data_IF_825442989514
#
_entry.id   IF_825442989514
#
_cell.length_a   1.000
_cell.length_b   1.000
_cell.length_c   1.000
_cell.angle_alpha   90.00
_cell.angle_beta   90.00
_cell.angle_gamma   90.00
#
_symmetry.space_group_name_H-M   'P 1'
#
loop_
_entity.id
_entity.type
_entity.pdbx_description
1 polymer ?
#
# COMPACT_ATOMS: atom_id res chain seq x y z
N UNK A 1 31.14 17.98 -13.23
CA UNK A 1 30.72 17.35 -12.89
C UNK A 1 31.59 15.90 -11.64
N UNK A 2 32.74 16.20 -12.19
CA UNK A 2 33.82 15.70 -10.95
C UNK A 2 33.94 15.73 -9.78
N UNK A 3 32.98 16.96 -9.38
CA UNK A 3 32.81 17.20 -7.71
C UNK A 3 32.02 16.44 -7.17
N UNK A 4 30.93 15.81 -8.42
CA UNK A 4 29.24 15.16 -8.06
C UNK A 4 29.56 13.94 -8.03
N UNK A 5 30.28 13.09 -8.43
CA UNK A 5 30.00 11.97 -9.08
C UNK A 5 31.11 11.19 -7.55
N UNK A 6 30.39 10.32 -7.17
CA UNK A 6 31.42 9.70 -6.17
C UNK A 6 30.65 8.23 -6.05
N UNK A 7 31.13 6.88 -5.14
CA UNK A 7 31.12 5.94 -4.70
C UNK A 7 29.32 5.42 -4.16
N UNK A 8 29.05 6.89 -3.49
CA UNK A 8 28.00 7.15 -3.28
C UNK A 8 27.11 6.90 -4.25
N UNK A 9 27.14 6.94 -5.33
CA UNK A 9 26.27 7.38 -6.60
C UNK A 9 26.08 5.75 -7.03
N UNK A 10 26.57 4.47 -6.23
CA UNK A 10 25.69 3.17 -6.39
C UNK A 10 24.79 2.76 -5.89
N UNK A 11 24.43 3.59 -4.36
CA UNK A 11 23.22 3.25 -3.45
C UNK A 11 22.73 4.22 -4.26
N UNK A 12 22.57 6.09 -4.48
CA UNK A 12 21.78 6.82 -4.50
C UNK A 12 21.16 6.38 -6.10
N UNK A 13 21.70 6.10 -6.83
CA UNK A 13 21.39 5.16 -8.50
C UNK A 13 20.63 3.91 -8.82
N UNK A 14 21.28 3.07 -8.46
CA UNK A 14 21.75 1.74 -8.11
C UNK A 14 20.08 0.89 -7.16
N UNK A 15 20.85 1.01 -6.23
CA UNK A 15 20.31 0.64 -5.18
C UNK A 15 18.83 1.74 -5.00
N UNK A 16 18.35 2.24 -5.54
CA UNK A 16 17.27 3.02 -5.28
C UNK A 16 16.59 2.56 -6.74
N UNK A 17 16.92 2.61 -7.51
CA UNK A 17 16.46 2.59 -8.91
C UNK A 17 15.91 0.35 -8.74
N UNK A 18 16.68 -0.39 -8.47
CA UNK A 18 16.60 -1.67 -8.33
C UNK A 18 15.97 -1.89 -7.42
N UNK A 19 15.61 -0.81 -6.08
CA UNK A 19 14.66 -1.05 -5.07
C UNK A 19 13.14 -0.88 -5.41
N UNK A 20 13.39 0.13 -6.16
CA UNK A 20 11.89 0.30 -7.15
C UNK A 20 11.25 -0.91 -8.04
N UNK A 21 12.41 -1.33 -9.19
CA UNK A 21 11.99 -2.31 -9.83
C UNK A 21 11.46 -3.59 -9.17
N UNK A 22 12.02 -4.05 -7.85
CA UNK A 22 11.52 -4.94 -7.39
C UNK A 22 10.20 -4.25 -6.38
N UNK A 23 9.68 -3.69 -6.28
CA UNK A 23 8.37 -3.11 -5.78
C UNK A 23 7.89 -2.99 -6.65
N UNK A 24 7.74 -3.27 -7.85
CA UNK A 24 6.87 -2.44 -9.21
C UNK A 24 5.68 -3.34 -9.36
N UNK A 25 5.79 -4.47 -8.71
CA UNK A 25 4.68 -5.49 -8.90
C UNK A 25 3.90 -5.98 -7.32
N UNK A 26 4.22 -5.38 -6.51
CA UNK A 26 3.99 -5.78 -5.50
C UNK A 26 2.30 -6.04 -4.90
N UNK A 27 2.03 -7.27 -4.24
CA UNK A 27 0.69 -7.67 -4.15
C UNK A 27 -0.17 -6.47 -3.15
N UNK A 28 0.73 -5.54 -2.47
CA UNK A 28 0.03 -4.91 -1.74
C UNK A 28 -0.66 -2.97 -2.52
N UNK A 29 -0.23 -3.03 -3.97
CA UNK A 29 -0.51 -2.26 -4.85
C UNK A 29 -1.97 -2.24 -5.22
N UNK A 30 -2.47 -0.71 -4.70
CA UNK A 30 -4.08 -0.39 -5.11
C UNK A 30 -4.75 -0.86 -6.05
N UNK A 31 -3.65 -0.35 -7.33
CA UNK A 31 -4.05 -0.99 -8.17
C UNK A 31 -4.53 -2.39 -8.97
N UNK A 32 -3.34 -3.39 -8.20
CA UNK A 32 -3.91 -4.92 -8.27
C UNK A 32 -4.62 -5.60 -7.50
N UNK A 33 -4.81 -4.45 -6.32
CA UNK A 33 -5.82 -5.28 -4.89
C UNK A 33 -7.28 -4.54 -4.71
N UNK A 34 -7.80 -4.74 -5.36
CA UNK A 34 -9.14 -3.15 -5.76
C UNK A 34 -10.15 -3.43 -4.11
N UNK A 35 -10.32 -2.72 -3.43
CA UNK A 35 -11.24 -2.86 -2.71
C UNK A 35 -13.19 -2.55 -3.31
N UNK A 36 -13.84 -3.46 -2.86
CA UNK A 36 -15.24 -3.52 -2.89
C UNK A 36 -15.62 -1.53 -2.84
N UNK A 37 -16.63 -1.02 -3.71
CA UNK A 37 -17.02 0.60 -4.07
C UNK A 37 -18.10 0.45 -2.91
N UNK A 38 -18.52 -0.66 -2.01
CA UNK A 38 -19.30 -0.62 -0.99
C UNK A 38 -18.14 -0.88 0.69
N UNK A 39 -18.59 0.12 1.66
CA UNK A 39 -17.90 0.14 2.96
C UNK A 39 -18.82 -0.91 3.52
N UNK A 40 -17.97 -1.99 3.75
CA UNK A 40 -18.63 -2.64 5.32
C UNK A 40 -19.06 -1.86 6.68
N UNK A 41 -19.90 -2.51 7.06
CA UNK A 41 -20.38 -2.28 8.19
C UNK A 41 -19.56 -2.86 9.54
N UNK A 42 -19.72 -2.35 10.37
CA UNK A 42 -19.49 -3.62 11.80
C UNK A 42 -19.93 -4.58 11.87
N UNK A 43 -21.46 -4.86 11.25
CA UNK A 43 -22.11 -5.95 11.42
C UNK A 43 -20.97 -6.55 10.82
N UNK A 44 -20.45 -6.87 9.78
CA UNK A 44 -19.56 -7.63 8.84
C UNK A 44 -18.47 -7.87 9.48
N UNK A 45 -18.23 -7.46 10.51
CA UNK A 45 -16.84 -7.96 11.49
C UNK A 45 -17.51 -8.53 12.81
N UNK A 46 -18.67 -8.88 12.84
CA UNK A 46 -19.29 -9.57 14.14
C UNK A 46 -19.41 -10.94 13.66
N UNK A 47 -19.68 -11.94 14.77
CA UNK A 47 -19.48 -13.19 14.22
C UNK A 47 -20.44 -13.91 15.41
N UNK A 48 -21.16 -14.53 15.33
CA UNK A 48 -21.89 -15.59 16.55
C UNK A 48 -20.98 -16.71 16.78
N UNK A 49 -21.21 -16.80 18.40
CA UNK A 49 -20.31 -17.97 18.53
C UNK A 49 -21.38 -19.20 18.94
N UNK A 50 -21.11 -20.17 17.59
CA UNK A 50 -22.23 -21.42 18.23
C UNK A 50 -20.62 -22.93 18.40
N UNK A 51 -20.88 -23.29 19.70
CA UNK A 51 -19.80 -24.36 19.78
C UNK A 51 -18.47 -24.16 19.45
N UNK A 52 -17.85 -24.79 18.94
CA UNK A 52 -16.40 -24.34 18.86
C UNK A 52 -15.71 -24.07 17.41
N UNK A 53 -16.95 -23.21 17.18
CA UNK A 53 -16.99 -22.63 15.37
C UNK A 53 -17.78 -20.98 15.91
N UNK A 54 -17.86 -20.41 14.41
CA UNK A 54 -18.38 -19.02 14.07
C UNK A 54 -19.37 -18.72 13.06
N UNK A 55 -20.45 -18.14 13.45
CA UNK A 55 -21.50 -18.15 12.08
C UNK A 55 -21.25 -16.26 12.02
N UNK A 56 -21.56 -15.85 10.94
CA UNK A 56 -21.56 -14.05 10.72
C UNK A 56 -22.79 -13.86 10.94
N UNK A 57 -22.83 -12.65 11.86
CA UNK A 57 -23.80 -12.35 12.47
C UNK A 57 -24.69 -12.34 11.28
N UNK A 58 -25.17 -11.28 10.15
CA UNK A 58 -26.01 -11.01 9.47
C UNK A 58 -26.54 -12.32 8.53
N UNK A 59 -26.12 -13.29 8.57
CA UNK A 59 -26.09 -14.75 8.06
C UNK A 59 -27.07 -15.81 9.10
N UNK A 60 -26.41 -15.06 10.22
CA UNK A 60 -27.15 -15.88 11.15
C UNK A 60 -28.54 -15.23 11.75
N UNK A 61 -29.07 -14.04 11.75
CA UNK A 61 -30.11 -13.07 12.10
C UNK A 61 -31.04 -13.22 10.67
N UNK A 62 -30.54 -13.52 9.55
CA UNK A 62 -30.88 -13.52 8.45
C UNK A 62 -32.01 -15.09 8.02
N UNK A 63 -31.15 -16.08 9.47
CA UNK A 63 -31.89 -17.57 8.80
C UNK A 63 -32.91 -18.19 9.97
N UNK A 64 -33.05 -16.86 10.90
CA UNK A 64 -33.98 -16.68 11.95
C UNK A 64 -35.11 -15.72 11.71
N UNK A 65 -35.06 -14.67 10.86
CA UNK A 65 -35.61 -13.86 10.35
C UNK A 65 -35.76 -13.09 11.56
N UNK A 66 -34.59 -12.41 11.80
CA UNK A 66 -33.92 -11.85 12.83
C UNK A 66 -33.76 -10.57 12.30
N UNK A 67 -34.14 -9.13 13.36
CA UNK A 67 -33.45 -8.20 12.41
C UNK A 67 -32.82 -7.26 13.78
N UNK A 68 -31.91 -7.01 13.18
CA UNK A 68 -30.20 -6.32 14.19
C UNK A 68 -31.03 -5.58 14.85
N UNK A 69 -32.15 -4.47 14.70
CA UNK A 69 -32.73 -3.55 15.24
C UNK A 69 -33.25 -3.89 16.48
N UNK A 70 -33.32 -4.85 16.76
CA UNK A 70 -34.15 -5.53 17.97
C UNK A 70 -33.17 -6.15 18.66
N UNK A 71 -31.96 -6.10 18.72
CA UNK A 71 -31.52 -7.15 19.37
C UNK A 71 -30.38 -5.86 20.77
N UNK A 72 -30.60 -6.69 21.80
CA UNK A 72 -30.03 -6.05 22.82
C UNK A 72 -28.99 -6.92 23.12
N UNK A 73 -27.64 -5.81 23.43
CA UNK A 73 -25.82 -6.06 23.64
C UNK A 73 -25.67 -6.03 24.95
N UNK A 74 -25.00 -7.10 25.89
CA UNK A 74 -24.45 -7.01 27.11
C UNK A 74 -22.89 -6.96 26.66
N UNK A 75 -22.06 -6.31 27.33
CA UNK A 75 -20.66 -6.84 27.17
C UNK A 75 -20.18 -7.91 28.59
N UNK A 76 -19.16 -8.64 27.98
CA UNK A 76 -18.93 -9.81 28.97
C UNK A 76 -17.91 -9.01 29.70
N UNK A 77 -18.00 -9.06 31.12
CA UNK A 77 -16.66 -8.55 31.98
C UNK A 77 -15.17 -9.46 31.90
N UNK A 78 -14.52 -8.56 31.44
CA UNK A 78 -12.94 -9.93 31.04
C UNK A 78 -12.75 -10.69 29.92
N UNK A 79 -13.98 -11.05 28.95
CA UNK A 79 -13.91 -11.56 27.71
C UNK A 79 -13.85 -10.04 26.53
N UNK A 80 -12.40 -10.11 25.84
CA UNK A 80 -12.41 -8.88 25.35
C UNK A 80 -12.85 -9.42 23.85
N UNK A 81 -13.80 -8.26 23.14
CA UNK A 81 -14.85 -8.45 21.83
C UNK A 81 -15.92 -9.86 22.01
N UNK A 82 -16.19 -9.66 23.51
CA UNK A 82 -17.12 -11.45 23.49
C UNK A 82 -18.50 -9.96 24.12
N UNK A 83 -19.73 -10.42 23.65
CA UNK A 83 -21.17 -9.95 23.87
C UNK A 83 -22.11 -10.40 24.46
N UNK A 84 -22.93 -10.33 25.40
CA UNK A 84 -23.94 -11.67 25.51
C UNK A 84 -25.08 -10.57 24.17
N UNK A 85 -26.08 -11.48 23.74
CA UNK A 85 -27.01 -10.89 22.44
C UNK A 85 -28.03 -11.32 22.94
N UNK A 86 -29.23 -10.36 23.13
CA UNK A 86 -30.61 -11.05 23.63
C UNK A 86 -31.32 -10.14 22.36
N UNK A 87 -32.59 -10.61 22.24
CA UNK A 87 -33.67 -10.39 21.36
C UNK A 87 -34.93 -9.83 21.74
N UNK A 88 -35.36 -8.77 21.17
CA UNK A 88 -36.92 -8.53 21.25
C UNK A 88 -37.69 -8.82 20.33
N UNK A 89 -38.41 -10.09 20.31
CA UNK A 89 -39.50 -10.56 19.38
C UNK A 89 -40.64 -9.36 19.40
N UNK A 90 -41.04 -8.80 20.03
CA UNK A 90 -42.16 -8.18 19.87
C UNK A 90 -41.79 -6.63 20.17
N UNK A 91 -40.49 -6.32 19.92
CA UNK A 91 -40.56 -4.41 20.13
C UNK A 91 -40.55 -3.75 21.41
N UNK A 92 -40.94 -4.97 22.52
CA UNK A 92 -41.25 -3.83 23.94
C UNK A 92 -40.35 -3.86 24.94
N UNK A 93 -38.87 -3.93 24.65
CA UNK A 93 -37.71 -3.98 25.68
C UNK A 93 -36.78 -2.74 25.55
N UNK A 94 -37.22 -1.91 24.51
CA UNK A 94 -36.72 -0.52 23.94
C UNK A 94 -35.33 -0.72 23.44
N UNK A 95 -35.01 -2.17 22.92
CA UNK A 95 -33.19 -2.31 22.17
C UNK A 95 -33.70 -1.30 20.61
N UNK A 96 -32.08 -0.77 20.69
CA UNK A 96 -31.71 -0.03 19.91
C UNK A 96 -30.96 -0.79 18.07
N UNK A 97 -30.60 -1.56 18.80
CA UNK A 97 -29.76 -2.60 17.85
C UNK A 97 -28.19 -2.39 18.16
N UNK A 98 -27.49 -3.31 17.08
CA UNK A 98 -26.49 -3.74 17.21
C UNK A 98 -25.34 -2.54 16.96
N UNK A 99 -26.09 -1.98 15.73
CA UNK A 99 -25.86 -0.36 15.42
C UNK A 99 -26.89 0.16 14.56
N UNK A 100 -26.95 0.98 15.40
CA UNK A 100 -27.84 2.37 15.02
C UNK A 100 -27.92 2.66 14.21
N UNK A 101 -26.96 3.06 13.68
CA UNK A 101 -26.32 4.29 12.35
C UNK A 101 -25.63 3.41 11.32
N UNK A 102 -25.77 3.62 10.02
CA UNK A 102 -24.82 3.32 9.12
C UNK A 102 -23.60 3.46 9.22
N UNK A 103 -22.97 4.84 9.97
CA UNK A 103 -21.79 5.21 9.96
C UNK A 103 -21.18 4.51 11.06
N UNK A 104 -22.17 3.55 12.14
CA UNK A 104 -21.25 3.07 13.40
C UNK A 104 -20.10 2.63 13.37
N UNK A 105 -19.05 3.15 13.93
CA UNK A 105 -17.76 2.93 14.31
C UNK A 105 -17.60 1.59 15.28
N UNK A 106 -18.71 1.44 16.06
CA UNK A 106 -18.68 0.30 17.64
C UNK A 106 -20.02 -0.01 17.72
N UNK A 107 -19.78 -1.27 18.70
CA UNK A 107 -21.60 -1.59 18.91
C UNK A 107 -22.28 -0.86 19.59
N UNK A 108 -23.67 -0.63 19.57
CA UNK A 108 -24.42 -0.15 20.71
C UNK A 108 -24.57 -1.43 21.53
N UNK A 109 -24.83 -0.90 23.27
CA UNK A 109 -24.92 -1.77 24.39
C UNK A 109 -26.72 -1.15 24.43
N UNK A 110 -26.85 -2.51 25.26
CA UNK A 110 -28.25 -2.00 25.51
C UNK A 110 -28.57 -2.48 27.51
N UNK A 111 -29.35 -1.84 27.99
CA UNK A 111 -29.99 -2.34 29.44
C UNK A 111 -31.02 -3.31 29.32
N UNK A 112 -30.33 -4.19 29.47
CA UNK A 112 -31.35 -5.73 29.66
C UNK A 112 -31.59 -6.26 31.25
N UNK A 113 -32.63 -6.55 31.76
CA UNK A 113 -33.23 -6.83 32.69
C UNK A 113 -32.52 -7.89 33.64
N UNK A 114 -32.49 -8.45 34.57
CA UNK A 114 -31.45 -8.77 35.62
C UNK A 114 -32.42 -10.20 35.47
N UNK A 115 -31.45 -11.31 35.20
CA UNK A 115 -32.22 -13.11 34.80
C UNK A 115 -33.00 -12.89 33.04
N UNK A 116 -32.71 -12.42 32.47
CA UNK A 116 -32.71 -12.86 31.15
C UNK A 116 -31.90 -13.36 30.80
N UNK A 117 -31.75 -14.84 29.81
CA UNK A 117 -30.79 -15.51 29.59
C UNK A 117 -30.59 -15.10 28.09
N UNK A 118 -29.25 -14.81 27.80
CA UNK A 118 -28.87 -14.68 26.26
C UNK A 118 -29.47 -16.08 25.54
N UNK A 119 -29.69 -15.14 24.76
CA UNK A 119 -30.06 -16.21 23.20
C UNK A 119 -29.10 -16.24 22.65
N UNK A 120 -27.25 -15.35 22.52
CA UNK A 120 -26.27 -16.18 22.02
C UNK A 120 -24.92 -15.17 22.07
N UNK A 121 -24.31 -15.58 21.85
CA UNK A 121 -22.78 -14.71 21.96
C UNK A 121 -22.02 -14.20 21.16
N UNK A 122 -22.05 -13.09 20.81
CA UNK A 122 -21.54 -12.09 19.78
C UNK A 122 -20.31 -11.80 19.97
N UNK A 123 -18.96 -12.30 18.60
CA UNK A 123 -17.66 -11.61 18.75
C UNK A 123 -17.78 -10.41 17.96
N UNK A 124 -16.92 -9.30 18.52
CA UNK A 124 -16.53 -8.45 17.10
C UNK A 124 -15.08 -8.03 17.26
N UNK A 125 -15.02 -8.35 15.84
CA UNK A 125 -12.80 -8.27 15.75
C UNK A 125 -13.27 -6.69 15.35
N UNK A 126 -13.00 -6.13 16.36
CA UNK A 126 -12.84 -4.54 16.34
C UNK A 126 -11.70 -3.96 15.73
N UNK A 127 -10.40 -4.70 16.27
CA UNK A 127 -9.39 -4.32 15.78
C UNK A 127 -9.44 -4.74 13.94
N UNK A 128 -10.00 -5.65 13.14
CA UNK A 128 -10.24 -5.87 12.01
C UNK A 128 -10.89 -4.90 11.89
N UNK A 129 -12.26 -4.55 12.10
CA UNK A 129 -12.94 -3.01 11.01
C UNK A 129 -12.18 -1.90 11.23
N UNK A 130 -11.19 -1.84 12.64
CA UNK A 130 -10.60 -0.27 12.03
C UNK A 130 -9.48 -0.71 11.50
N UNK A 131 -8.78 -1.44 11.05
CA UNK A 131 -7.76 -1.88 10.17
C UNK A 131 -8.38 -1.53 8.32
N UNK A 132 -9.56 -2.33 8.67
CA UNK A 132 -10.22 -2.01 7.36
C UNK A 132 -10.82 -0.68 7.01
N UNK A 133 -11.09 0.17 7.90
CA UNK A 133 -11.64 1.21 7.67
C UNK A 133 -10.14 2.35 7.40
N UNK A 134 -9.20 2.09 7.73
CA UNK A 134 -7.62 2.79 7.32
C UNK A 134 -7.64 2.57 5.97
N UNK A 135 -7.57 1.22 5.58
CA UNK A 135 -7.52 0.64 4.30
C UNK A 135 -8.57 1.08 3.16
N UNK A 136 -9.47 1.36 3.50
CA UNK A 136 -10.59 1.55 2.83
C UNK A 136 -10.29 3.25 2.30
N UNK A 137 -10.46 4.08 3.37
CA UNK A 137 -10.07 5.70 3.73
C UNK A 137 -8.65 5.71 2.25
N UNK A 138 -7.76 5.16 2.27
CA UNK A 138 -6.49 5.31 1.76
C UNK A 138 -6.96 4.61 0.62
N UNK A 139 -7.53 3.41 0.12
CA UNK A 139 -7.74 2.89 -1.12
C UNK A 139 -9.41 4.35 -2.27
N UNK A 140 -10.01 4.87 -1.29
CA UNK A 140 -10.64 5.65 -1.63
C UNK A 140 -10.12 7.12 -2.31
N UNK A 141 -9.07 7.76 -1.38
CA UNK A 141 -8.09 8.85 -1.47
C UNK A 141 -7.23 8.16 -2.78
N UNK A 142 -6.61 7.19 -2.86
CA UNK A 142 -6.21 6.75 -3.97
C UNK A 142 -6.64 7.08 -5.35
N UNK A 143 -8.08 6.45 -5.55
CA UNK A 143 -8.93 6.65 -6.22
C UNK A 143 -8.96 8.23 -6.70
N UNK A 144 -9.26 9.40 -5.84
CA UNK A 144 -9.69 10.16 -5.99
C UNK A 144 -8.59 11.04 -6.64
N UNK A 145 -7.22 10.85 -6.02
CA UNK A 145 -6.06 11.46 -6.46
C UNK A 145 -5.33 11.01 -7.86
N UNK A 146 -5.43 9.33 -7.92
CA UNK A 146 -4.66 8.55 -8.96
C UNK A 146 -4.44 9.68 -10.18
N UNK A 147 -3.61 9.93 -10.73
CA UNK A 147 -3.14 9.92 -12.24
C UNK A 147 -3.91 9.03 -13.45
N UNK A 148 -5.14 9.26 -13.39
CA UNK A 148 -5.99 8.43 -14.76
C UNK A 148 -5.07 8.15 -15.82
N UNK A 149 -4.22 8.80 -16.83
CA UNK A 149 -3.65 8.74 -18.07
C UNK A 149 -2.31 7.48 -17.68
N UNK A 150 -2.00 7.44 -16.55
CA UNK A 150 -0.68 6.20 -15.73
C UNK A 150 -1.67 5.23 -15.32
N UNK A 151 -2.49 4.97 -14.61
CA UNK A 151 -3.73 4.12 -14.74
C UNK A 151 -3.77 3.46 -15.83
N UNK A 152 -4.95 4.01 -16.72
CA UNK A 152 -4.84 3.56 -18.00
C UNK A 152 -4.22 2.95 -18.83
N UNK A 153 -2.99 3.41 -18.76
CA UNK A 153 -1.44 3.35 -19.66
C UNK A 153 -1.65 1.88 -18.97
N UNK A 154 -1.40 1.86 -17.70
CA UNK A 154 -0.93 0.29 -16.62
C UNK A 154 -1.81 -0.67 -17.33
N UNK A 155 -2.96 -0.68 -17.18
CA UNK A 155 -3.68 -1.37 -17.22
C UNK A 155 -3.74 -1.88 -18.93
N UNK A 156 -3.84 -1.24 -19.90
CA UNK A 156 -3.67 -1.16 -21.56
C UNK A 156 -2.58 -2.19 -21.93
N UNK A 157 -1.34 -2.12 -21.07
CA UNK A 157 -0.48 -2.45 -21.51
C UNK A 157 -0.02 -4.05 -20.43
N UNK A 158 -1.49 -4.74 -19.28
CA UNK A 158 -1.56 -5.55 -18.53
C UNK A 158 -0.21 -6.27 -18.15
N UNK A 159 0.61 -5.78 -17.58
CA UNK A 159 1.74 -6.24 -17.19
C UNK A 159 2.02 -5.73 -15.77
N UNK A 160 0.91 -4.89 -14.92
CA UNK A 160 0.89 -5.19 -14.16
C UNK A 160 2.01 -4.22 -12.91
N UNK A 161 2.78 -3.66 -14.05
CA UNK A 161 3.77 -2.40 -13.61
C UNK A 161 3.42 -1.09 -14.39
N UNK A 162 4.18 0.07 -13.50
CA UNK A 162 4.09 1.55 -14.35
C UNK A 162 5.19 1.46 -14.95
N UNK A 163 4.65 1.02 -16.74
CA UNK A 163 5.85 1.42 -17.38
C UNK A 163 6.65 2.25 -17.92
N UNK A 164 6.44 3.91 -17.47
CA UNK A 164 6.67 4.99 -17.72
C UNK A 164 7.86 4.56 -16.30
N UNK A 165 7.50 4.69 -15.33
CA UNK A 165 8.67 3.80 -13.95
C UNK A 165 9.92 3.11 -14.10
N UNK A 166 8.99 2.09 -14.43
CA UNK A 166 10.10 1.31 -15.01
C UNK A 166 10.75 1.75 -16.15
N UNK A 167 10.84 2.45 -16.81
CA UNK A 167 11.71 2.81 -17.84
C UNK A 167 12.76 4.15 -17.46
N UNK A 168 12.34 5.02 -16.42
CA UNK A 168 13.13 5.74 -15.57
C UNK A 168 13.69 5.10 -15.03
N UNK A 169 13.57 3.89 -14.13
CA UNK A 169 14.50 3.03 -12.84
C UNK A 169 15.70 2.28 -13.66
N UNK A 170 15.29 1.68 -14.92
CA UNK A 170 16.25 1.51 -15.96
C UNK A 170 17.59 1.96 -16.19
N UNK A 171 16.97 3.67 -16.91
CA UNK A 171 17.73 4.68 -17.28
C UNK A 171 18.63 5.21 -16.20
N UNK A 172 17.83 5.01 -14.46
CA UNK A 172 19.44 5.08 -13.29
C UNK A 172 19.86 4.16 -13.61
N UNK A 173 19.96 2.41 -13.51
CA UNK A 173 20.54 1.38 -13.54
C UNK A 173 21.39 1.47 -14.01
N UNK A 174 21.26 1.86 -15.70
CA UNK A 174 22.46 1.81 -16.48
C UNK A 174 23.57 3.50 -16.49
N UNK A 175 22.59 4.26 -16.00
CA UNK A 175 23.38 5.55 -15.45
C UNK A 175 24.34 5.42 -14.16
N UNK A 176 24.07 4.59 -13.15
CA UNK A 176 25.03 4.07 -12.42
C UNK A 176 26.24 3.29 -13.12
N UNK A 177 25.81 2.78 -13.82
CA UNK A 177 26.85 1.38 -14.88
C UNK A 177 28.00 2.49 -15.16
N UNK A 178 27.46 3.47 -15.99
CA UNK A 178 28.04 4.63 -16.77
C UNK A 178 29.36 5.07 -15.78
N UNK A 179 28.32 5.86 -14.68
CA UNK A 179 29.36 6.71 -13.38
C UNK A 179 30.37 5.54 -13.29
N UNK A 180 30.11 4.28 -12.54
CA UNK A 180 31.17 3.65 -12.58
C UNK A 180 32.33 3.31 -13.39
N UNK A 181 32.31 3.00 -14.52
CA UNK A 181 33.28 3.13 -15.80
C UNK A 181 33.72 3.60 -16.00
N UNK A 182 32.98 4.87 -16.32
CA UNK A 182 33.27 6.21 -16.55
C UNK A 182 33.34 7.77 -15.92
N UNK A 183 33.20 7.53 -14.65
CA UNK A 183 33.12 8.60 -13.63
C UNK A 183 32.34 9.68 -14.35
N UNK A 184 31.52 9.47 -15.35
CA UNK A 184 30.83 10.32 -16.07
C UNK A 184 28.91 10.32 -15.65
N UNK A 185 28.16 11.27 -15.64
CA UNK A 185 27.01 11.14 -15.38
C UNK A 185 26.00 11.24 -17.15
N UNK A 186 25.68 10.25 -17.62
CA UNK A 186 25.62 10.46 -19.16
C UNK A 186 23.86 10.65 -19.58
N UNK A 187 23.26 11.90 -19.57
CA UNK A 187 21.97 11.66 -19.48
C UNK A 187 21.24 11.37 -20.66
N UNK A 188 21.85 11.76 -22.03
CA UNK A 188 21.44 11.15 -23.04
C UNK A 188 21.82 9.66 -23.74
N UNK A 189 21.14 8.47 -23.66
CA UNK A 189 21.44 7.30 -23.26
C UNK A 189 21.32 6.54 -24.83
N UNK A 190 22.43 5.63 -25.37
CA UNK A 190 22.29 5.56 -26.47
C UNK A 190 20.98 4.02 -26.77
N UNK A 191 20.56 3.66 -25.46
CA UNK A 191 19.81 2.39 -26.29
C UNK A 191 18.46 3.13 -26.04
N UNK A 192 17.84 4.50 -26.44
CA UNK A 192 16.64 5.04 -26.71
C UNK A 192 15.40 4.29 -26.92
N UNK A 193 15.75 3.10 -27.94
CA UNK A 193 14.31 2.44 -28.37
C UNK A 193 13.77 1.39 -27.51
N UNK A 194 15.19 0.55 -26.89
CA UNK A 194 15.01 -0.13 -25.69
C UNK A 194 14.20 0.39 -24.70
N UNK A 195 14.11 1.88 -24.15
CA UNK A 195 14.04 2.19 -22.89
C UNK A 195 12.18 2.64 -23.58
N UNK A 196 12.16 3.15 -24.85
CA UNK A 196 11.06 3.09 -25.11
C UNK A 196 9.82 2.11 -25.68
N UNK A 197 10.72 0.80 -25.27
CA UNK A 197 10.18 -0.60 -25.83
C UNK A 197 9.61 -1.15 -23.95
N UNK A 198 10.38 -0.60 -23.31
CA UNK A 198 9.61 -0.46 -22.07
C UNK A 198 8.66 0.31 -21.27
N UNK A 199 9.07 1.26 -21.77
CA UNK A 199 7.49 2.66 -21.55
C UNK A 199 6.47 2.01 -22.53
N UNK A 200 6.48 1.49 -23.60
CA UNK A 200 5.35 0.88 -24.13
C UNK A 200 4.67 -0.27 -23.06
N UNK A 201 5.56 -1.12 -22.17
CA UNK A 201 5.21 -1.95 -22.25
C UNK A 201 5.04 -3.42 -22.59
N UNK A 202 6.35 -3.38 -23.63
CA UNK A 202 6.02 -4.51 -24.46
C UNK A 202 7.47 -5.47 -23.64
N UNK A 203 7.48 -5.33 -22.52
CA UNK A 203 8.53 -6.36 -21.20
C UNK A 203 6.93 -7.24 -20.64
N UNK A 204 7.57 -8.28 -20.09
CA UNK A 204 6.88 -9.08 -18.89
C UNK A 204 7.73 -8.43 -17.27
N UNK A 205 7.31 -8.50 -16.40
CA UNK A 205 7.72 -8.17 -14.96
C UNK A 205 9.32 -8.74 -15.06
N UNK A 206 8.66 -10.30 -14.88
CA UNK A 206 9.84 -11.04 -14.92
C UNK A 206 10.99 -11.07 -15.98
N UNK A 207 10.54 -10.88 -17.09
CA UNK A 207 12.25 -10.42 -17.75
C UNK A 207 12.77 -9.06 -17.68
N UNK A 208 11.78 -8.10 -16.71
CA UNK A 208 12.93 -6.77 -16.51
C UNK A 208 13.05 -7.24 -15.00
N UNK A 209 13.02 -8.02 -14.34
CA UNK A 209 13.70 -8.17 -12.89
C UNK A 209 14.93 -8.97 -13.35
N UNK A 210 14.49 -9.79 -13.70
CA UNK A 210 16.04 -10.99 -14.41
C UNK A 210 16.76 -9.92 -15.38
N UNK A 211 16.54 -8.86 -16.28
CA UNK A 211 17.60 -7.69 -16.99
C UNK A 211 17.78 -6.92 -15.37
N UNK A 212 17.08 -6.54 -15.00
CA UNK A 212 17.70 -5.61 -13.85
C UNK A 212 18.90 -6.15 -12.73
N UNK A 213 18.49 -7.45 -12.38
CA UNK A 213 19.37 -8.23 -11.02
C UNK A 213 20.77 -8.42 -12.24
N UNK A 214 21.06 -8.61 -13.84
CA UNK A 214 22.01 -9.25 -14.81
C UNK A 214 22.82 -7.67 -14.45
N UNK A 215 21.86 -6.24 -14.68
CA UNK A 215 22.78 -4.87 -14.37
C UNK A 215 23.14 -4.72 -13.05
N UNK A 216 22.29 -4.83 -12.63
CA UNK A 216 22.65 -4.93 -10.91
C UNK A 216 23.97 -5.72 -10.63
N UNK A 217 24.28 -6.47 -11.29
CA UNK A 217 25.27 -7.37 -10.64
C UNK A 217 26.92 -6.65 -11.62
N UNK A 218 26.41 -6.33 -12.95
CA UNK A 218 27.65 -5.33 -13.41
C UNK A 218 27.88 -4.10 -12.84
N UNK A 219 26.81 -3.20 -12.56
CA UNK A 219 26.91 -2.03 -11.48
C UNK A 219 28.10 -2.16 -10.17
N UNK A 220 27.80 -3.60 -9.30
CA UNK A 220 28.21 -4.30 -8.47
C UNK A 220 29.65 -3.85 -8.60
N UNK A 221 30.19 -4.88 -9.68
CA UNK A 221 31.44 -5.18 -9.98
C UNK A 221 32.52 -3.57 -10.72
N UNK A 222 31.69 -3.16 -10.84
CA UNK A 222 32.03 -2.08 -11.75
C UNK A 222 32.69 -1.13 -10.73
N UNK A 223 31.78 -0.86 -9.80
CA UNK A 223 32.07 -0.42 -8.52
C UNK A 223 33.19 -0.60 -7.27
N UNK A 224 32.99 -2.30 -7.80
CA UNK A 224 34.56 -2.31 -7.04
C UNK A 224 35.96 -2.19 -7.25
N UNK A 225 35.82 -1.95 -9.14
CA UNK A 225 36.86 -2.15 -9.55
C UNK A 225 37.14 -0.12 -10.30
N UNK A 226 36.14 0.21 -9.73
CA UNK A 226 36.32 2.32 -10.24
C UNK A 226 37.00 2.72 -8.94
N UNK A 227 38.10 3.68 -9.65
CA UNK A 227 38.99 4.99 -8.91
C UNK A 227 38.30 5.92 -8.32
N UNK A 228 36.87 5.88 -8.65
CA UNK A 228 36.05 7.11 -7.50
C UNK A 228 36.23 7.57 -6.22
N UNK A 229 36.08 8.63 -5.68
CA UNK A 229 36.10 8.92 -4.59
C UNK A 229 35.00 8.44 -3.87
N UNK A 230 35.07 8.31 -2.20
CA UNK A 230 34.10 7.97 -1.57
C UNK A 230 32.51 8.44 -1.31
N UNK A 231 33.63 9.59 -1.66
CA UNK A 231 32.38 10.81 -1.29
C UNK A 231 32.31 12.10 -2.43
N UNK A 232 31.56 12.79 -2.25
CA UNK A 232 31.27 13.78 -3.44
C UNK A 232 32.19 15.32 -2.27
N UNK A 233 33.23 16.14 -3.36
CA UNK A 233 34.01 17.14 -3.06
C UNK A 233 33.06 18.30 -2.47
N UNK A 234 32.08 18.21 -1.40
CA UNK A 234 32.00 19.43 -1.49
C UNK A 234 32.34 20.57 -0.86
N UNK A 235 33.68 20.39 -0.71
CA UNK A 235 34.18 22.03 -0.77
C UNK A 235 34.34 22.97 -2.35
N UNK A 236 34.85 21.93 -3.29
CA UNK A 236 35.28 22.30 -4.60
C UNK A 236 33.46 22.76 -4.98
N UNK A 237 32.70 21.42 -4.89
CA UNK A 237 31.09 21.99 -5.07
C UNK A 237 30.42 23.67 -4.45
N UNK A 238 31.21 23.49 -3.40
CA UNK A 238 30.30 25.20 -2.82
C UNK A 238 31.20 26.07 -3.39
N UNK A 239 32.63 26.26 -3.40
CA UNK A 239 33.27 27.12 -3.93
C UNK A 239 33.27 27.48 -5.59
N UNK A 240 32.78 26.20 -6.23
CA UNK A 240 32.14 26.82 -7.77
C UNK A 240 30.77 27.26 -7.36
N UNK A 241 29.76 27.22 -6.85
CA UNK A 241 28.52 27.88 -6.08
C UNK A 241 28.79 29.07 -6.13
N UNK A 242 29.53 29.48 -5.10
CA UNK A 242 29.93 31.18 -4.58
C UNK A 242 30.46 31.58 -5.53
N UNK A 243 31.51 31.08 -6.19
CA UNK A 243 31.64 32.13 -7.69
C UNK A 243 30.54 32.19 -9.04
N UNK A 244 29.94 31.38 -9.24
CA UNK A 244 28.59 31.30 -9.94
C UNK A 244 27.74 32.62 -9.47
N UNK A 245 27.14 32.78 -8.23
CA UNK A 245 26.39 33.64 -7.39
C UNK A 245 27.28 35.02 -7.39
N UNK A 246 28.75 35.46 -7.45
CA UNK A 246 29.14 36.38 -7.37
C UNK A 246 29.17 37.18 -9.07
N UNK A 247 29.49 36.25 -9.86
CA UNK A 247 29.61 36.71 -11.59
C UNK A 247 27.68 36.89 -11.65
N UNK A 248 26.73 36.24 -11.33
CA UNK A 248 25.49 36.65 -11.23
C UNK A 248 25.03 37.50 -10.65
N UNK A 249 25.49 38.03 -9.50
CA UNK A 249 24.57 39.09 -8.36
C UNK A 249 26.18 40.06 -7.90
N UNK A 250 26.72 40.04 -7.90
CA UNK A 250 27.92 40.50 -7.29
C UNK A 250 28.68 41.31 -8.33
#
# INVERSE_FOLDING_TARGET
>A
SEWFVSKACRQSFAGYAYGQIKKARGLNKKISNPMSSEKKSVLDFCHIVEGAQTVPLQHWLSQRGMEQRRVGLVKIAHARELYALFYDPDGTRGYHGIAPKSEATNLSLSSVPEGETPLAYLSFNQDGYSSYCREYASYQQWLAERNETRYQGTQAHGQGYDAKNMMHTFRLLETALDIARHGEIRPRRPNRDELLAIKRGESSYEALLEKAERLMAEVETAFEATDLPETVNAASALAALIRVRERVYG
#
